data_IF_136910497543
#
_entry.id   IF_136910497543
#
_cell.length_a   1.000
_cell.length_b   1.000
_cell.length_c   1.000
_cell.angle_alpha   90.00
_cell.angle_beta   90.00
_cell.angle_gamma   90.00
#
_symmetry.space_group_name_H-M   'P 1'
#
loop_
_entity.id
_entity.type
_entity.pdbx_description
1 polymer ?
#
# COMPACT_ATOMS: atom_id res chain seq x y z
N UNK A 1 -14.54 -8.23 -6.82
CA UNK A 1 -13.95 -9.60 -7.31
C UNK A 1 -12.58 -9.92 -6.55
N UNK A 2 -11.79 -10.86 -6.90
CA UNK A 2 -10.88 -11.17 -5.92
C UNK A 2 -9.68 -11.91 -7.07
N UNK A 3 -8.60 -10.95 -7.48
CA UNK A 3 -7.65 -11.71 -7.79
C UNK A 3 -6.73 -12.39 -7.24
N UNK A 4 -5.94 -14.19 -7.37
CA UNK A 4 -4.81 -14.43 -6.62
C UNK A 4 -3.46 -14.29 -7.14
N UNK A 5 -2.53 -14.02 -7.07
CA UNK A 5 -1.57 -13.86 -7.51
C UNK A 5 -0.11 -14.13 -6.98
N UNK A 6 1.05 -14.51 -7.65
CA UNK A 6 2.40 -14.48 -6.95
C UNK A 6 3.24 -13.88 -7.61
N UNK A 7 4.25 -12.57 -6.92
CA UNK A 7 5.72 -12.14 -7.10
C UNK A 7 6.77 -12.56 -6.13
N UNK A 8 7.16 -12.40 -7.23
CA UNK A 8 8.99 -12.54 -6.55
C UNK A 8 9.93 -11.58 -6.88
N UNK A 9 10.09 -11.29 -5.67
CA UNK A 9 11.06 -9.77 -5.25
C UNK A 9 12.69 -10.24 -4.51
N UNK A 10 13.48 -10.15 -4.81
CA UNK A 10 14.85 -10.05 -4.05
C UNK A 10 15.10 -11.70 -3.70
N UNK A 11 14.58 -13.15 -4.36
CA UNK A 11 14.37 -14.53 -4.22
C UNK A 11 13.70 -14.53 -3.04
N UNK A 12 12.19 -13.74 -3.09
CA UNK A 12 11.15 -13.89 -1.95
C UNK A 12 9.99 -14.33 -2.52
N UNK A 13 9.33 -15.18 -2.36
CA UNK A 13 7.81 -15.30 -3.42
C UNK A 13 6.55 -14.72 -2.39
N UNK A 14 6.14 -13.75 -2.79
CA UNK A 14 4.90 -12.90 -2.20
C UNK A 14 3.69 -13.42 -2.77
N UNK A 15 2.81 -13.99 -1.53
CA UNK A 15 1.38 -14.35 -2.60
C UNK A 15 0.70 -12.89 -2.55
N UNK A 16 -0.03 -12.16 -3.48
CA UNK A 16 -0.49 -11.17 -3.12
C UNK A 16 -2.49 -11.33 -4.01
N UNK A 17 -3.25 -10.73 -3.26
CA UNK A 17 -4.55 -10.98 -3.23
C UNK A 17 -5.05 -9.55 -3.74
N UNK A 18 -5.86 -9.42 -4.84
CA UNK A 18 -6.50 -8.32 -4.88
C UNK A 18 -7.46 -8.19 -4.54
N UNK A 19 -8.64 -7.50 -3.86
CA UNK A 19 -10.37 -7.56 -3.67
C UNK A 19 -10.55 -6.46 -4.02
N UNK A 20 -11.62 -6.56 -4.87
CA UNK A 20 -12.36 -5.86 -4.48
C UNK A 20 -14.07 -5.43 -3.57
N UNK A 21 -13.29 -5.20 -2.37
CA UNK A 21 -14.28 -5.50 -0.78
C UNK A 21 -13.46 -4.87 0.26
N UNK A 22 -14.30 -4.78 1.45
CA UNK A 22 -13.24 -4.15 2.24
C UNK A 22 -11.90 -4.40 2.37
N UNK A 23 -11.01 -3.32 2.37
CA UNK A 23 -9.68 -4.12 2.45
C UNK A 23 -9.49 -4.33 3.77
N UNK A 24 -9.92 -4.32 4.77
CA UNK A 24 -9.88 -4.26 6.27
C UNK A 24 -9.97 -6.03 6.54
N UNK A 25 -10.93 -6.47 5.38
CA UNK A 25 -10.98 -7.81 5.85
C UNK A 25 -9.74 -9.02 5.71
N UNK A 26 -9.62 -9.55 6.94
CA UNK A 26 -8.30 -10.82 7.06
C UNK A 26 -7.72 -10.24 7.72
N UNK A 27 -7.26 -9.11 7.96
CA UNK A 27 -6.32 -8.29 8.62
C UNK A 27 -5.57 -9.09 10.23
N UNK A 28 -6.59 -9.67 10.76
CA UNK A 28 -6.58 -10.25 11.92
C UNK A 28 -5.29 -11.12 12.04
N UNK A 29 -4.48 -10.66 13.13
CA UNK A 29 -2.87 -10.91 13.46
C UNK A 29 -1.86 -10.69 11.93
N UNK A 30 -2.15 -9.90 11.63
CA UNK A 30 -1.12 -9.68 10.68
C UNK A 30 -0.66 -8.17 11.23
N UNK A 31 0.45 -8.23 11.06
CA UNK A 31 1.19 -6.98 11.22
C UNK A 31 1.70 -5.97 10.13
N UNK A 32 1.13 -4.86 10.19
CA UNK A 32 0.97 -3.82 9.13
C UNK A 32 1.86 -2.78 9.19
N UNK A 33 2.45 -2.64 8.21
CA UNK A 33 4.48 -1.61 8.14
C UNK A 33 3.86 -0.83 7.69
N UNK A 34 3.21 -0.17 6.96
CA UNK A 34 2.80 0.93 5.61
C UNK A 34 1.70 0.53 4.88
N UNK A 35 1.71 1.53 4.18
CA UNK A 35 0.40 1.95 3.51
C UNK A 35 1.24 3.06 2.15
N UNK A 36 0.21 2.81 1.47
CA UNK A 36 0.44 3.25 0.15
C UNK A 36 -1.05 3.55 -0.55
N UNK A 37 -1.16 4.71 -0.94
CA UNK A 37 -2.11 5.36 -1.93
C UNK A 37 -2.33 5.31 -3.45
N UNK A 38 -3.37 4.97 -4.25
CA UNK A 38 -3.35 5.14 -5.39
C UNK A 38 -4.65 6.27 -5.56
N UNK A 39 -3.97 7.45 -5.87
CA UNK A 39 -4.72 8.89 -5.82
C UNK A 39 -5.11 8.95 -7.48
N UNK A 40 -6.26 9.40 -8.02
CA UNK A 40 -6.30 9.74 -9.12
C UNK A 40 -7.20 11.26 -9.49
N UNK A 41 -6.33 11.77 -10.36
CA UNK A 41 -6.81 12.98 -10.59
C UNK A 41 -7.08 13.28 -12.31
N UNK A 42 -8.57 13.56 -12.75
CA UNK A 42 -9.15 13.39 -13.95
C UNK A 42 -8.49 11.91 -14.08
N UNK A 43 -7.67 11.83 -15.19
CA UNK A 43 -7.13 10.79 -16.17
C UNK A 43 -5.55 10.13 -15.62
N UNK A 44 -5.20 10.91 -14.55
CA UNK A 44 -3.78 10.63 -14.23
C UNK A 44 -3.65 9.83 -12.49
N UNK A 45 -2.91 9.14 -12.69
CA UNK A 45 -2.48 8.70 -11.52
C UNK A 45 -1.69 9.35 -10.88
N UNK A 46 -1.43 9.76 -9.65
CA UNK A 46 -0.45 10.44 -8.67
C UNK A 46 0.46 9.59 -8.16
N UNK A 47 2.27 10.19 -8.31
CA UNK A 47 3.12 9.00 -8.29
C UNK A 47 4.44 10.09 -7.75
N UNK A 48 5.15 9.90 -6.69
CA UNK A 48 6.09 10.69 -5.63
C UNK A 48 7.54 9.61 -5.97
N UNK A 49 8.80 10.36 -6.33
CA UNK A 49 9.99 10.22 -6.49
C UNK A 49 10.44 9.55 -4.52
N UNK A 50 10.83 8.68 -4.45
CA UNK A 50 11.16 8.52 -3.44
C UNK A 50 12.64 8.16 -3.48
N UNK A 51 13.61 9.57 -3.22
CA UNK A 51 14.67 9.35 -2.99
C UNK A 51 15.94 8.11 -2.36
N UNK A 52 14.98 7.85 -0.99
CA UNK A 52 15.82 7.12 -0.48
C UNK A 52 15.70 5.41 -1.07
N UNK A 53 14.77 5.21 -1.96
CA UNK A 53 14.44 4.01 -2.62
C UNK A 53 14.96 4.05 -4.22
N UNK A 54 15.27 5.09 -4.55
CA UNK A 54 15.99 5.62 -6.17
C UNK A 54 14.64 5.11 -7.11
N UNK A 55 13.31 5.43 -6.70
CA UNK A 55 12.47 4.39 -7.58
C UNK A 55 10.76 5.50 -7.36
N UNK A 56 10.15 5.80 -8.24
CA UNK A 56 8.33 6.01 -8.18
C UNK A 56 7.93 5.15 -7.69
N UNK A 57 6.58 5.66 -7.38
CA UNK A 57 5.94 5.15 -6.07
C UNK A 57 4.55 6.00 -6.35
N UNK A 58 3.54 5.01 -5.94
CA UNK A 58 2.66 5.65 -5.00
C UNK A 58 2.82 6.67 -3.44
N UNK A 59 2.16 7.62 -3.39
CA UNK A 59 2.61 8.33 -2.32
C UNK A 59 2.10 7.23 -0.86
N UNK A 60 2.53 7.29 0.26
CA UNK A 60 2.69 6.44 1.02
C UNK A 60 3.69 6.48 2.07
N UNK A 61 3.68 5.37 3.22
CA UNK A 61 4.95 5.39 4.29
C UNK A 61 4.78 4.26 5.42
N UNK A 62 5.05 4.66 6.36
CA UNK A 62 5.26 3.40 7.34
C UNK A 62 4.29 4.13 8.50
N UNK A 63 3.43 3.29 8.61
CA UNK A 63 2.37 3.24 9.74
C UNK A 63 3.00 3.49 11.27
N UNK A 64 2.62 4.43 11.83
CA UNK A 64 3.26 4.80 13.42
C UNK A 64 2.85 3.96 14.41
N UNK A 65 3.47 4.20 15.55
CA UNK A 65 3.14 3.54 16.52
C UNK A 65 1.47 3.95 17.31
N UNK A 66 0.40 2.94 17.14
CA UNK A 66 -0.61 3.70 17.62
C UNK A 66 -1.97 4.40 16.82
N UNK A 67 -1.46 4.41 15.63
CA UNK A 67 -1.75 5.01 14.71
C UNK A 67 -3.05 3.86 13.70
N UNK A 68 -4.08 3.82 13.32
CA UNK A 68 -4.57 3.29 12.57
C UNK A 68 -4.61 3.09 10.91
N UNK A 69 -4.99 2.47 10.47
CA UNK A 69 -4.10 2.54 8.45
C UNK A 69 -4.98 4.16 7.87
N UNK A 70 -5.93 4.12 8.29
CA UNK A 70 -6.73 5.20 8.03
C UNK A 70 -6.15 6.45 8.30
N UNK A 71 -5.89 6.77 9.41
CA UNK A 71 -4.83 7.48 9.83
C UNK A 71 -3.44 7.87 9.31
N UNK A 72 -2.47 6.72 8.84
CA UNK A 72 -1.80 6.50 8.26
C UNK A 72 -1.46 6.58 6.96
N UNK A 73 -2.75 6.57 5.79
CA UNK A 73 -3.16 7.14 4.70
C UNK A 73 -3.17 8.82 4.42
N UNK A 74 -3.92 8.73 5.41
CA UNK A 74 -4.09 10.71 5.49
C UNK A 74 -3.12 11.32 5.61
N UNK A 75 -1.36 11.06 6.60
CA UNK A 75 -0.55 11.69 7.12
C UNK A 75 0.39 11.55 6.13
N UNK A 76 0.24 10.23 5.36
CA UNK A 76 1.20 9.95 4.22
C UNK A 76 1.06 10.83 2.54
N UNK A 77 -0.21 11.15 2.72
CA UNK A 77 -0.85 11.69 1.34
C UNK A 77 -0.91 13.07 0.97
N UNK A 78 -1.30 13.62 2.46
CA UNK A 78 -1.42 15.41 2.80
C UNK A 78 0.03 15.94 2.33
#
# INVERSE_FOLDING_TARGET
MEIKSTISHKGNIFNVIYREDNPLNDLEGKILQGVHAFCFCNDKMAVVYADNKGYWTPPGGGIESGESIEEAVIREVK
#
